data_IF_137476799594
#
_entry.id   IF_137476799594
#
_cell.length_a   1.000
_cell.length_b   1.000
_cell.length_c   1.000
_cell.angle_alpha   90.00
_cell.angle_beta   90.00
_cell.angle_gamma   90.00
#
_symmetry.space_group_name_H-M   'P 1'
#
loop_
_entity.id
_entity.type
_entity.pdbx_description
1 polymer ?
#
# COMPACT_ATOMS: atom_id res chain seq x y z
N UNK A 1 14.50 -3.39 -27.58
CA UNK A 1 13.84 -2.60 -26.72
C UNK A 1 13.22 -3.22 -25.89
N UNK A 2 13.95 -3.57 -24.06
CA UNK A 2 13.45 -3.69 -23.42
C UNK A 2 12.49 -2.43 -22.67
N UNK A 3 11.55 -2.96 -22.84
CA UNK A 3 10.04 -1.87 -22.71
C UNK A 3 10.10 -2.38 -20.68
N UNK A 4 10.52 -0.80 -19.83
CA UNK A 4 10.84 -1.08 -18.74
C UNK A 4 9.86 -0.46 -18.28
N UNK A 5 8.19 -1.07 -17.65
CA UNK A 5 7.26 -0.59 -17.09
C UNK A 5 8.30 -0.49 -15.44
N UNK A 6 8.68 1.01 -14.88
CA UNK A 6 8.82 1.47 -13.67
C UNK A 6 8.02 1.96 -13.03
N UNK A 7 7.13 1.51 -11.85
CA UNK A 7 6.43 1.50 -11.37
C UNK A 7 5.96 2.94 -10.24
N UNK A 8 7.75 3.47 -10.72
CA UNK A 8 7.42 5.10 -9.95
C UNK A 8 7.07 5.96 -10.75
N UNK A 9 7.06 6.25 -12.35
CA UNK A 9 6.89 6.77 -13.07
C UNK A 9 4.93 6.58 -13.54
N UNK A 10 4.65 5.26 -13.26
CA UNK A 10 3.11 5.05 -13.42
C UNK A 10 2.44 5.35 -12.27
N UNK A 11 3.24 6.00 -10.79
CA UNK A 11 2.65 6.27 -9.57
C UNK A 11 2.67 7.68 -9.73
N UNK A 12 2.95 8.11 -10.70
CA UNK A 12 3.19 10.21 -11.05
C UNK A 12 2.35 10.32 -11.63
N UNK A 13 2.56 9.74 -12.72
CA UNK A 13 1.82 9.92 -13.94
C UNK A 13 -0.06 9.83 -13.38
N UNK A 14 0.11 8.85 -12.84
CA UNK A 14 -1.37 8.04 -12.19
C UNK A 14 -1.78 8.72 -10.92
N UNK A 15 -1.06 9.26 -10.51
CA UNK A 15 -1.07 10.36 -8.98
C UNK A 15 -1.76 9.30 -7.82
N UNK A 16 -1.14 8.60 -7.73
CA UNK A 16 -0.98 6.67 -7.08
C UNK A 16 -0.64 7.40 -6.04
N UNK A 17 1.04 7.78 -5.70
CA UNK A 17 1.38 7.97 -4.78
C UNK A 17 2.66 9.09 -5.05
N UNK A 18 3.05 9.51 -3.53
CA UNK A 18 4.24 11.02 -3.89
C UNK A 18 5.06 10.57 -2.92
N UNK A 19 6.48 11.03 -3.09
CA UNK A 19 7.63 11.32 -1.99
C UNK A 19 8.23 12.49 -1.31
N UNK A 20 8.35 12.96 -0.72
CA UNK A 20 8.49 14.19 -0.32
C UNK A 20 9.73 13.76 0.55
N UNK A 21 10.30 15.03 0.79
CA UNK A 21 11.91 14.63 1.39
C UNK A 21 11.73 14.90 3.48
N UNK A 22 10.62 15.87 3.27
CA UNK A 22 10.30 16.65 4.54
C UNK A 22 9.42 15.47 5.29
N UNK A 23 8.51 14.70 4.71
CA UNK A 23 8.25 13.17 5.33
C UNK A 23 8.99 12.28 5.56
N UNK A 24 9.55 11.63 4.40
CA UNK A 24 11.06 11.25 4.89
C UNK A 24 11.40 9.83 4.23
N UNK A 25 12.61 9.79 3.50
CA UNK A 25 12.71 8.63 2.54
C UNK A 25 11.82 7.48 3.19
N UNK A 26 11.70 6.48 1.90
CA UNK A 26 10.90 5.34 1.83
C UNK A 26 9.38 5.86 2.34
N UNK A 27 8.90 6.83 3.00
CA UNK A 27 7.66 6.77 3.21
C UNK A 27 6.31 7.52 2.19
N UNK A 28 6.03 6.75 1.56
CA UNK A 28 5.00 7.08 0.28
C UNK A 28 3.83 7.65 0.83
N UNK A 29 3.30 8.97 0.14
CA UNK A 29 1.69 9.44 0.98
C UNK A 29 0.85 8.79 -0.07
N UNK A 30 0.45 8.12 0.17
CA UNK A 30 -0.87 7.46 -0.56
C UNK A 30 -2.05 8.83 -1.06
N UNK A 31 -1.99 8.62 -2.74
CA UNK A 31 -2.81 9.54 -3.28
C UNK A 31 -4.36 9.07 -3.28
N UNK A 32 -5.45 9.82 -3.30
CA UNK A 32 -6.96 9.40 -3.82
C UNK A 32 -6.91 7.90 -4.43
N UNK A 33 -5.78 8.27 -5.71
CA UNK A 33 -5.81 6.68 -6.72
C UNK A 33 -5.32 5.55 -6.14
N UNK A 34 -4.38 6.08 -5.19
CA UNK A 34 -3.74 4.83 -4.82
C UNK A 34 -4.18 4.22 -3.92
N UNK A 35 -5.27 5.01 -3.23
CA UNK A 35 -6.12 4.65 -1.84
C UNK A 35 -7.07 3.65 -2.23
N UNK A 36 -7.41 4.20 -3.35
CA UNK A 36 -8.77 3.12 -3.88
C UNK A 36 -8.11 1.92 -4.52
N UNK A 37 -7.17 2.06 -5.09
CA UNK A 37 -6.46 0.41 -5.75
C UNK A 37 -6.18 -0.07 -4.20
N UNK A 38 -5.33 0.24 -3.54
CA UNK A 38 -5.07 -0.27 -1.96
C UNK A 38 -6.47 -0.60 -1.16
N UNK A 39 -7.69 0.24 -0.93
CA UNK A 39 -8.72 -0.36 -0.76
C UNK A 39 -9.46 -1.87 -1.33
N UNK A 40 -9.48 -1.83 -2.82
CA UNK A 40 -9.72 -3.15 -3.46
C UNK A 40 -8.87 -4.12 -3.21
N UNK A 41 -7.62 -3.81 -3.36
CA UNK A 41 -7.03 -5.29 -2.72
C UNK A 41 -7.12 -5.68 -1.66
N UNK A 42 -7.09 -4.88 -0.45
CA UNK A 42 -7.27 -4.82 0.37
C UNK A 42 -8.79 -5.52 0.64
N UNK A 43 -9.83 -5.39 0.54
CA UNK A 43 -11.11 -6.00 0.37
C UNK A 43 -11.02 -7.35 -0.54
N UNK A 44 -10.07 -7.36 -1.36
CA UNK A 44 -10.48 -8.39 -2.36
C UNK A 44 -9.76 -9.86 -1.11
N UNK A 45 -8.73 -9.20 -0.40
CA UNK A 45 -7.82 -10.01 0.40
C UNK A 45 -8.67 -10.87 1.59
N UNK A 46 -9.60 -9.69 2.17
CA UNK A 46 -10.68 -9.84 3.54
C UNK A 46 -11.25 -10.66 3.07
N UNK A 47 -11.87 -10.61 2.19
CA UNK A 47 -12.79 -11.75 1.41
C UNK A 47 -12.33 -13.08 1.28
N UNK A 48 -11.64 -13.37 0.53
CA UNK A 48 -10.56 -14.76 0.87
C UNK A 48 -10.73 -15.63 2.10
N UNK A 49 -9.63 -14.50 2.67
CA UNK A 49 -9.26 -15.26 3.70
C UNK A 49 -10.73 -15.36 5.19
N UNK A 50 -11.73 -14.81 4.82
CA UNK A 50 -12.97 -15.01 4.95
C UNK A 50 -13.34 -16.31 4.85
N UNK A 51 -13.39 -16.79 3.29
CA UNK A 51 -14.13 -17.52 3.04
C UNK A 51 -13.16 -18.83 3.32
N UNK A 52 -11.98 -19.12 3.47
CA UNK A 52 -10.69 -19.89 4.12
C UNK A 52 -10.59 -20.35 5.55
N UNK A 53 -11.24 -18.89 6.64
CA UNK A 53 -11.90 -19.45 7.86
C UNK A 53 -10.74 -18.79 8.49
N UNK A 54 -9.80 -17.68 7.95
CA UNK A 54 -8.81 -17.04 8.41
C UNK A 54 -9.10 -16.19 9.76
N UNK A 55 -8.73 -15.90 11.05
CA UNK A 55 -8.74 -15.45 11.92
C UNK A 55 -7.60 -13.89 12.01
N UNK A 56 -8.14 -13.09 11.75
CA UNK A 56 -7.71 -11.42 11.41
C UNK A 56 -7.91 -11.00 13.02
N UNK A 57 -6.07 -10.90 13.65
CA UNK A 57 -5.69 -10.21 14.53
C UNK A 57 -5.14 -9.18 14.13
N UNK A 58 -5.55 -7.81 15.35
CA UNK A 58 -4.82 -6.24 15.20
C UNK A 58 -3.75 -6.42 16.25
N UNK A 59 -2.37 -6.41 16.01
CA UNK A 59 -1.46 -5.90 17.05
C UNK A 59 -0.82 -4.45 17.16
N UNK A 60 -0.49 -4.22 17.73
CA UNK A 60 -0.13 -2.47 18.04
C UNK A 60 1.17 -2.42 17.22
N UNK A 61 1.29 -0.94 16.82
CA UNK A 61 2.40 -1.16 16.07
C UNK A 61 3.78 -0.57 16.73
N UNK A 62 4.09 -0.75 17.72
CA UNK A 62 4.94 -0.72 19.05
C UNK A 62 4.93 -0.93 20.15
N UNK A 63 5.92 -1.99 20.22
CA UNK A 63 5.91 -3.37 21.45
C UNK A 63 7.18 -2.44 22.71
N UNK A 64 6.71 -3.60 23.67
CA UNK A 64 8.18 -3.09 24.66
C UNK A 64 10.05 -3.27 24.16
N UNK A 65 10.62 -2.22 24.19
CA UNK A 65 11.82 -2.44 24.58
C UNK A 65 12.42 -3.61 24.33
N UNK A 66 12.86 -4.22 24.11
CA UNK A 66 13.63 -5.09 24.86
C UNK A 66 15.11 -5.21 25.33
#
# INVERSE_FOLDING_TARGET
MSYQFDHRQLADEMKICVFDEQVGAGLPLWLPNGVAIREALEGFVKHHEHLLGYQRVVCPHIGKKS
#
